data_IF_862201262674
#
_entry.id   IF_862201262674
#
_cell.length_a   1.000
_cell.length_b   1.000
_cell.length_c   1.000
_cell.angle_alpha   90.00
_cell.angle_beta   90.00
_cell.angle_gamma   90.00
#
_symmetry.space_group_name_H-M   'P 1'
#
loop_
_entity.id
_entity.type
_entity.pdbx_description
1 polymer ?
#
# COMPACT_ATOMS: atom_id res chain seq x y z
N UNK A 1 6.26 1.16 5.90
CA UNK A 1 5.75 -0.35 5.53
C UNK A 1 5.13 -0.72 4.29
N UNK A 2 3.96 0.03 3.78
CA UNK A 2 3.34 -0.45 2.88
C UNK A 2 3.73 -0.25 1.34
N UNK A 3 4.47 0.86 1.58
CA UNK A 3 5.69 0.80 0.37
C UNK A 3 6.41 0.00 0.62
N UNK A 4 7.02 -0.20 1.15
CA UNK A 4 8.26 -1.61 1.74
C UNK A 4 7.70 -3.38 1.13
N UNK A 5 6.70 -3.08 1.53
CA UNK A 5 5.73 -4.55 1.24
C UNK A 5 5.58 -4.87 -0.71
N UNK A 6 5.04 -3.23 -0.76
CA UNK A 6 4.66 -3.46 -2.33
C UNK A 6 6.01 -3.39 -3.48
N UNK A 7 7.18 -3.10 -2.79
CA UNK A 7 8.47 -3.31 -3.52
C UNK A 7 8.99 -4.66 -3.71
N UNK A 8 8.73 -5.10 -2.09
CA UNK A 8 9.37 -6.82 -2.32
C UNK A 8 7.87 -7.87 -2.52
N UNK A 9 6.82 -7.39 -2.69
CA UNK A 9 5.96 -7.92 -3.15
C UNK A 9 5.49 -7.87 -5.23
N UNK A 10 5.89 -6.82 -5.54
CA UNK A 10 6.07 -6.70 -6.72
C UNK A 10 4.31 -5.95 -6.94
N UNK A 11 3.64 -5.17 -6.45
CA UNK A 11 2.43 -4.58 -6.08
C UNK A 11 2.19 -3.77 -7.51
N UNK A 12 3.19 -2.39 -7.22
CA UNK A 12 3.69 -1.54 -8.34
C UNK A 12 4.83 -1.67 -8.42
N UNK A 13 5.22 -0.72 -9.61
CA UNK A 13 6.49 -0.16 -9.81
C UNK A 13 7.09 0.96 -9.20
N UNK A 14 7.66 0.39 -7.88
CA UNK A 14 7.80 1.46 -6.59
C UNK A 14 8.59 2.30 -7.08
N UNK A 15 9.61 2.06 -7.99
CA UNK A 15 10.96 3.10 -8.22
C UNK A 15 10.51 4.17 -9.56
N UNK A 16 9.54 3.68 -10.28
CA UNK A 16 9.11 4.74 -11.58
C UNK A 16 8.20 5.42 -10.63
N UNK A 17 7.18 5.11 -9.37
CA UNK A 17 6.33 5.64 -9.03
C UNK A 17 6.94 6.86 -8.10
N UNK A 18 8.12 6.78 -7.26
CA UNK A 18 8.68 7.50 -6.92
C UNK A 18 9.33 8.66 -7.40
N UNK A 19 9.90 8.23 -8.52
CA UNK A 19 10.30 8.90 -9.47
C UNK A 19 8.98 10.37 -10.00
N UNK A 20 8.59 9.98 -10.33
CA UNK A 20 7.20 10.67 -10.99
C UNK A 20 6.71 11.56 -9.82
N UNK A 21 6.62 10.85 -8.87
CA UNK A 21 5.94 11.89 -7.56
C UNK A 21 6.95 12.87 -7.42
N UNK A 22 8.58 12.29 -7.00
CA UNK A 22 9.56 13.60 -6.63
C UNK A 22 9.78 14.61 -7.93
N UNK A 23 9.38 14.05 -9.37
CA UNK A 23 8.86 14.90 -10.32
C UNK A 23 8.06 15.82 -10.47
N UNK A 24 7.34 15.58 -9.69
CA UNK A 24 5.47 16.55 -9.22
C UNK A 24 5.04 15.55 -10.79
N UNK A 25 4.74 14.45 -11.48
CA UNK A 25 4.27 14.19 -12.12
C UNK A 25 3.00 12.71 -11.77
N UNK A 26 2.96 12.58 -10.75
CA UNK A 26 2.31 11.49 -9.98
C UNK A 26 1.78 11.61 -8.21
N UNK A 27 0.95 11.71 -8.31
CA UNK A 27 0.27 11.54 -6.53
C UNK A 27 0.49 10.10 -6.31
N UNK A 28 0.70 10.44 -4.90
CA UNK A 28 0.73 9.26 -4.01
C UNK A 28 0.27 9.00 -3.20
N UNK A 29 -0.99 8.28 -2.66
CA UNK A 29 -1.11 8.32 -1.31
C UNK A 29 -1.82 6.39 -0.53
N UNK A 30 -1.13 6.87 0.58
CA UNK A 30 -1.11 5.59 1.55
C UNK A 30 -1.85 5.93 2.55
N UNK A 31 -2.46 5.19 2.83
CA UNK A 31 -3.85 4.72 4.33
C UNK A 31 -3.40 3.45 4.45
N UNK A 32 -3.17 3.57 5.80
CA UNK A 32 -3.55 2.06 6.45
C UNK A 32 -3.78 2.38 8.04
N UNK A 33 -4.93 1.66 8.35
CA UNK A 33 -5.16 1.35 9.58
C UNK A 33 -4.66 -0.16 10.18
N UNK A 34 -4.70 0.81 11.80
CA UNK A 34 -3.52 -0.71 12.64
C UNK A 34 -4.59 -0.72 13.58
N UNK A 35 -4.74 -2.20 13.89
CA UNK A 35 -5.63 -2.69 15.10
C UNK A 35 -4.40 -3.99 16.03
N UNK A 36 -4.02 -3.71 17.52
CA UNK A 36 -3.48 -4.59 17.61
C UNK A 36 -4.83 -5.19 19.06
N UNK A 37 -4.48 -6.43 19.18
CA UNK A 37 -5.41 -6.54 20.20
C UNK A 37 -4.45 -7.27 20.97
N UNK A 38 -3.00 -7.96 21.14
CA UNK A 38 -2.00 -8.27 22.22
C UNK A 38 -0.90 -7.87 22.19
N UNK A 39 -0.68 -6.23 21.74
CA UNK A 39 0.45 -5.52 21.93
C UNK A 39 1.76 -6.40 20.99
N UNK A 40 1.26 -7.48 20.85
CA UNK A 40 2.49 -8.54 19.77
C UNK A 40 2.15 -8.40 18.22
N UNK A 41 1.15 -8.62 17.99
CA UNK A 41 0.59 -8.83 16.52
C UNK A 41 -0.35 -7.36 16.32
N UNK A 42 -0.23 -6.78 14.70
CA UNK A 42 -1.06 -6.20 14.85
C UNK A 42 -1.92 -6.74 13.13
N UNK A 43 -3.24 -6.38 13.16
CA UNK A 43 -4.00 -6.61 11.83
C UNK A 43 -3.74 -4.81 11.40
N UNK A 44 -4.00 -5.11 10.27
CA UNK A 44 -3.48 -3.92 8.96
C UNK A 44 -4.39 -3.89 7.76
N UNK A 45 -5.40 -3.07 7.22
CA UNK A 45 -5.84 -2.65 6.26
C UNK A 45 -5.07 -1.45 5.83
N UNK A 46 -4.33 -1.30 4.43
CA UNK A 46 -3.97 -0.91 3.99
C UNK A 46 -3.91 -0.49 2.01
N UNK A 47 -3.99 0.61 1.93
CA UNK A 47 -4.61 1.32 0.88
C UNK A 47 -3.33 1.81 0.21
N UNK A 48 -2.52 1.44 -1.24
CA UNK A 48 -1.94 2.06 -1.97
C UNK A 48 -2.55 2.48 -3.21
N UNK A 49 -2.54 3.91 -3.17
CA UNK A 49 -3.32 4.79 -4.41
C UNK A 49 -1.96 5.50 -5.29
N UNK A 50 -1.61 5.14 -6.42
CA UNK A 50 -1.13 6.14 -7.25
C UNK A 50 -1.39 6.93 -8.59
N UNK A 51 -1.27 7.75 -9.00
CA UNK A 51 -1.72 8.30 -9.93
C UNK A 51 -1.54 8.88 -10.73
N UNK A 52 -1.11 9.11 -12.19
CA UNK A 52 -0.67 10.28 -13.01
C UNK A 52 -1.31 10.30 -14.31
N UNK A 53 -0.94 11.10 -15.86
CA UNK A 53 -1.22 10.94 -16.93
C UNK A 53 -1.54 9.49 -17.63
N UNK A 54 -1.14 8.47 -17.27
CA UNK A 54 -1.27 7.02 -17.61
C UNK A 54 -2.35 6.45 -17.17
N UNK A 55 -2.73 6.93 -15.90
CA UNK A 55 -3.76 6.10 -14.87
C UNK A 55 -3.80 6.22 -13.50
N UNK A 56 -4.58 5.24 -13.09
CA UNK A 56 -4.81 5.09 -11.99
C UNK A 56 -4.31 3.50 -11.54
N UNK A 57 -3.40 3.42 -10.50
CA UNK A 57 -2.89 2.36 -10.06
C UNK A 57 -3.53 1.82 -8.12
N UNK A 58 -4.68 1.64 -8.00
CA UNK A 58 -5.07 1.08 -6.97
C UNK A 58 -4.91 -0.12 -5.97
N UNK A 59 -4.45 -0.49 -5.05
CA UNK A 59 -3.99 -1.93 -4.26
C UNK A 59 -4.41 -1.48 -2.55
N UNK A 60 -5.50 -2.35 -2.70
CA UNK A 60 -5.98 -2.65 -1.01
C UNK A 60 -5.27 -4.02 -0.91
N UNK A 61 -4.75 -3.93 0.49
CA UNK A 61 -3.93 -5.34 1.07
C UNK A 61 -4.61 -5.45 2.46
N UNK A 62 -4.74 -6.48 2.83
CA UNK A 62 -4.97 -6.74 4.17
C UNK A 62 -3.96 -7.72 4.58
N UNK A 63 -3.10 -7.43 6.13
CA UNK A 63 -2.40 -7.83 6.19
C UNK A 63 -1.79 -8.12 7.85
N UNK A 64 -1.45 -9.10 8.46
CA UNK A 64 -1.55 -8.98 9.96
C UNK A 64 0.67 -8.72 10.17
N UNK A 65 1.07 -8.38 10.92
CA UNK A 65 2.62 -8.19 11.14
C UNK A 65 2.60 -7.98 12.83
N UNK A 66 4.09 -8.89 13.09
CA UNK A 66 4.35 -7.88 14.14
C UNK A 66 4.78 -6.84 14.38
N UNK A 67 4.67 -6.62 15.59
CA UNK A 67 4.78 -4.93 15.50
C UNK A 67 6.64 -4.78 16.09
N UNK A 68 6.87 -3.94 15.24
CA UNK A 68 8.43 -3.22 14.88
C UNK A 68 8.87 -4.35 14.28
N UNK A 69 8.28 -5.26 13.57
CA UNK A 69 9.46 -6.09 12.20
C UNK A 69 8.58 -5.59 10.81
N UNK A 70 9.65 -5.01 9.84
CA UNK A 70 9.14 -5.00 8.46
C UNK A 70 8.90 -6.14 7.58
N UNK A 71 9.68 -7.12 8.38
CA UNK A 71 10.09 -8.47 7.68
C UNK A 71 9.03 -9.65 8.18
N UNK A 72 8.06 -9.58 9.09
CA UNK A 72 7.46 -10.75 9.45
C UNK A 72 5.94 -10.13 9.69
N UNK A 73 5.68 -10.54 8.17
CA UNK A 73 4.12 -9.97 8.15
C UNK A 73 3.58 -11.53 7.24
N UNK A 74 1.76 -11.40 6.99
CA UNK A 74 1.49 -12.16 6.38
C UNK A 74 0.28 -11.60 5.44
N UNK A 75 -0.18 -11.60 4.22
CA UNK A 75 -1.04 -11.17 4.07
C UNK A 75 -1.94 -12.15 3.57
N UNK A 76 -3.15 -11.67 4.00
CA UNK A 76 -4.56 -12.51 3.57
C UNK A 76 -5.43 -11.79 2.71
N UNK A 77 -5.44 -10.74 2.26
CA UNK A 77 -6.06 -10.60 1.11
C UNK A 77 -5.68 -9.59 0.53
N UNK A 78 -5.26 -9.71 -0.84
CA UNK A 78 -5.02 -8.11 -2.05
C UNK A 78 -5.62 -7.81 -2.90
N UNK A 79 -6.16 -6.52 -3.24
CA UNK A 79 -6.98 -6.67 -4.77
C UNK A 79 -6.87 -5.24 -5.41
N UNK A 80 -7.36 -5.35 -6.45
CA UNK A 80 -7.63 -3.88 -6.98
C UNK A 80 -8.57 -3.32 -6.39
N UNK A 81 -8.30 -1.45 -5.67
CA UNK A 81 -9.70 -1.14 -5.39
C UNK A 81 -10.43 -0.32 -6.66
N UNK A 82 -11.30 -1.16 -6.97
CA UNK A 82 -12.02 0.38 -7.90
C UNK A 82 -12.18 1.66 -7.26
N UNK A 83 -11.76 2.46 -7.88
CA UNK A 83 -12.31 3.88 -7.75
C UNK A 83 -13.83 3.73 -8.34
N UNK A 84 -14.53 4.10 -7.12
CA UNK A 84 -15.77 4.17 -7.27
C UNK A 84 -15.70 5.66 -7.57
N UNK A 85 -16.39 5.73 -8.70
CA UNK A 85 -16.92 6.85 -9.72
C UNK A 85 -17.18 7.70 -9.32
N UNK A 86 -16.24 8.99 -8.37
CA UNK A 86 -15.89 10.09 -7.93
C UNK A 86 -16.46 10.99 -8.98
N UNK A 87 -17.83 11.08 -9.03
CA UNK A 87 -18.54 12.31 -9.86
C UNK A 87 -17.78 13.49 -9.44
#
# INVERSE_FOLDING_TARGET
MLIQMANREEWVDVFEMMNRVDAHKGHLELVADVTSSDGQRAYSEGIITYTDREGVVCKQVVFNFKINSLKNYNISDLRDCSYGEYY
#
